data_IF_679214982925
#
_entry.id   IF_679214982925
#
_cell.length_a   1.000
_cell.length_b   1.000
_cell.length_c   1.000
_cell.angle_alpha   90.00
_cell.angle_beta   90.00
_cell.angle_gamma   90.00
#
_symmetry.space_group_name_H-M   'P 1'
#
loop_
_entity.id
_entity.type
_entity.pdbx_description
1 polymer ?
#
# COMPACT_ATOMS: atom_id res chain seq x y z
N UNK A 1 -6.68 5.21 -15.12
CA UNK A 1 -6.96 6.48 -14.14
C UNK A 1 -5.88 6.42 -12.92
N UNK A 2 -4.61 6.99 -13.29
CA UNK A 2 -3.51 7.17 -12.39
C UNK A 2 -3.48 8.32 -12.00
N UNK A 3 -2.21 8.36 -11.18
CA UNK A 3 -2.37 9.88 -10.48
C UNK A 3 -3.61 10.65 -9.92
N UNK A 4 -4.74 10.28 -10.12
CA UNK A 4 -5.75 10.77 -9.47
C UNK A 4 -6.38 10.76 -8.08
N UNK A 5 -6.16 11.35 -7.23
CA UNK A 5 -6.53 10.83 -5.94
C UNK A 5 -8.02 10.37 -5.62
N UNK A 6 -8.83 10.77 -6.33
CA UNK A 6 -10.06 10.48 -5.92
C UNK A 6 -10.19 8.81 -6.56
N UNK A 7 -9.65 8.33 -7.80
CA UNK A 7 -9.55 6.74 -8.53
C UNK A 7 -8.86 6.47 -7.31
N UNK A 8 -8.55 6.35 -5.54
CA UNK A 8 -8.06 5.69 -4.62
C UNK A 8 -9.13 5.65 -3.37
N UNK A 9 -9.00 4.54 -2.70
CA UNK A 9 -9.70 4.38 -1.43
C UNK A 9 -8.82 4.27 -0.34
N UNK A 10 -8.59 5.47 1.01
CA UNK A 10 -7.93 5.40 1.81
C UNK A 10 -7.10 3.57 2.42
N UNK A 11 -6.43 3.56 2.55
CA UNK A 11 -5.21 2.42 2.61
C UNK A 11 -5.11 1.12 1.28
N UNK A 12 -5.43 2.06 0.37
CA UNK A 12 -5.32 1.16 -1.10
C UNK A 12 -3.79 1.06 -1.12
N UNK A 13 -3.43 -0.04 -1.17
CA UNK A 13 -1.91 -0.15 -1.56
C UNK A 13 -1.04 0.26 -3.08
N UNK A 14 -0.24 1.04 -3.21
CA UNK A 14 -0.46 1.74 -4.64
C UNK A 14 0.81 0.92 -5.20
N UNK A 15 1.18 0.96 -6.60
CA UNK A 15 2.16 0.76 -7.51
C UNK A 15 3.09 1.80 -7.73
N UNK A 16 4.35 2.01 -8.30
CA UNK A 16 4.72 2.77 -9.46
C UNK A 16 3.99 2.49 -10.76
N UNK A 17 3.37 3.67 -11.88
CA UNK A 17 3.11 3.53 -12.79
C UNK A 17 4.28 2.99 -13.65
N UNK A 18 4.09 2.32 -14.76
CA UNK A 18 4.81 2.52 -15.80
C UNK A 18 4.79 2.96 -16.90
N UNK A 19 3.10 3.63 -16.97
CA UNK A 19 2.92 4.21 -18.03
C UNK A 19 2.82 5.86 -18.46
N UNK A 20 3.37 6.24 -17.00
CA UNK A 20 3.07 7.54 -17.11
C UNK A 20 4.21 7.78 -15.88
N UNK A 21 5.40 8.68 -15.98
CA UNK A 21 5.91 9.11 -15.22
C UNK A 21 5.75 9.97 -13.69
N UNK A 22 5.99 9.99 -12.87
CA UNK A 22 6.00 10.12 -11.38
C UNK A 22 4.53 10.04 -10.96
N UNK A 23 3.33 8.93 -11.50
CA UNK A 23 2.53 8.73 -11.08
C UNK A 23 2.45 7.17 -10.37
N UNK A 24 1.11 6.98 -9.90
CA UNK A 24 1.21 5.83 -9.28
C UNK A 24 -0.27 5.27 -9.42
N UNK A 25 -0.86 3.81 -9.49
CA UNK A 25 -1.23 3.14 -9.86
C UNK A 25 -1.99 2.42 -8.88
N UNK A 26 -3.33 1.77 -8.67
CA UNK A 26 -3.63 1.02 -8.00
C UNK A 26 -2.58 -0.59 -8.28
N UNK A 27 -2.27 -1.09 -6.98
CA UNK A 27 -1.61 -2.75 -7.25
C UNK A 27 -3.25 -3.14 -8.03
N UNK A 28 -2.43 -4.38 -8.55
CA UNK A 28 -3.36 -5.26 -9.37
C UNK A 28 -3.18 -6.68 -9.30
N UNK A 29 -1.73 -6.59 -8.84
CA UNK A 29 -0.98 -8.20 -8.65
C UNK A 29 -0.60 -8.32 -7.54
N UNK A 30 -0.26 -9.80 -7.06
CA UNK A 30 0.30 -10.35 -5.98
C UNK A 30 1.45 -10.47 -6.12
N UNK A 31 2.45 -9.89 -5.12
CA UNK A 31 4.15 -9.87 -5.14
C UNK A 31 4.79 -8.71 -6.08
N UNK A 32 3.63 -7.72 -6.59
CA UNK A 32 4.72 -6.34 -7.52
C UNK A 32 5.82 -6.00 -6.62
N UNK A 33 7.08 -6.02 -7.54
CA UNK A 33 8.37 -5.60 -6.90
C UNK A 33 8.19 -4.07 -7.14
N UNK A 34 7.05 -3.24 -7.45
CA UNK A 34 6.44 -1.83 -8.10
C UNK A 34 5.66 -1.16 -6.96
N UNK A 35 6.11 -1.39 -6.05
CA UNK A 35 5.19 -1.35 -4.35
C UNK A 35 5.88 0.67 -4.40
N UNK A 36 4.94 1.23 -4.05
CA UNK A 36 5.52 2.74 -3.62
C UNK A 36 4.85 3.18 -2.27
N UNK A 37 3.81 2.66 -1.93
CA UNK A 37 3.54 2.59 -0.87
C UNK A 37 1.95 2.67 -0.19
N UNK A 38 1.45 2.68 0.67
CA UNK A 38 -0.21 3.00 1.42
C UNK A 38 -0.63 4.42 0.97
N UNK A 39 -2.19 4.71 -0.02
CA UNK A 39 -2.97 5.76 0.60
C UNK A 39 -3.26 6.24 1.52
N UNK A 40 -2.97 6.98 2.28
CA UNK A 40 -2.76 7.54 3.59
C UNK A 40 -3.76 8.47 3.65
N UNK A 41 -5.00 8.47 4.53
CA UNK A 41 -5.57 10.27 5.19
C UNK A 41 -5.06 10.73 5.84
N UNK A 42 -4.41 10.77 6.47
CA UNK A 42 -3.65 11.70 7.53
C UNK A 42 -2.24 11.57 7.87
N UNK A 43 -1.31 11.81 7.29
CA UNK A 43 0.01 11.63 6.89
C UNK A 43 0.31 13.06 8.26
N UNK A 44 1.35 12.14 9.09
CA UNK A 44 1.93 12.82 9.87
C UNK A 44 3.11 14.06 9.75
N UNK A 45 3.39 13.79 8.56
CA UNK A 45 4.35 14.75 7.38
C UNK A 45 4.21 14.45 6.38
N UNK A 46 3.83 15.75 5.62
CA UNK A 46 3.54 15.71 3.93
C UNK A 46 4.89 15.95 3.87
N UNK A 47 5.87 15.18 2.78
CA UNK A 47 6.61 16.17 1.99
C UNK A 47 6.26 15.66 0.55
N UNK A 48 6.12 17.33 0.00
CA UNK A 48 5.61 17.68 -1.39
C UNK A 48 7.12 18.60 -1.79
N UNK A 49 7.59 18.34 -2.89
CA UNK A 49 7.75 19.08 -4.27
C UNK A 49 7.57 20.75 -4.00
N UNK A 50 6.19 20.51 -3.98
CA UNK A 50 5.71 22.32 -4.14
C UNK A 50 5.55 22.45 -2.75
N UNK A 51 5.89 22.22 -1.79
CA UNK A 51 5.42 22.89 -0.46
C UNK A 51 3.90 22.42 0.30
N UNK A 52 3.90 22.69 1.36
CA UNK A 52 2.13 22.87 1.94
C UNK A 52 1.34 23.38 1.42
N UNK A 53 1.66 24.34 0.52
CA UNK A 53 0.64 25.40 -0.25
C UNK A 53 0.50 24.79 -2.17
N UNK A 54 0.90 24.07 -2.19
CA UNK A 54 0.95 23.17 -3.34
C UNK A 54 0.15 21.96 -3.76
N UNK A 55 -0.55 21.44 -2.67
CA UNK A 55 -1.46 20.51 -2.82
C UNK A 55 -2.40 20.26 -4.26
N UNK A 56 -1.89 20.29 -5.35
CA UNK A 56 -2.79 20.52 -6.31
C UNK A 56 -3.81 19.34 -6.43
N UNK A 57 -5.28 19.77 -6.50
CA UNK A 57 -6.14 18.48 -6.52
C UNK A 57 -5.98 17.02 -7.15
N UNK A 58 -4.41 16.82 -7.97
CA UNK A 58 -4.26 15.87 -8.34
C UNK A 58 -3.24 15.16 -7.53
N UNK A 59 -2.88 15.45 -6.14
CA UNK A 59 -1.61 14.69 -5.91
C UNK A 59 -2.46 13.61 -4.89
N UNK A 60 -1.75 12.21 -4.70
CA UNK A 60 -1.93 11.46 -3.74
C UNK A 60 -1.47 10.84 -2.36
N UNK A 61 -1.88 11.38 -1.37
CA UNK A 61 -0.68 11.58 -0.63
C UNK A 61 -0.71 9.93 -0.04
N UNK A 62 0.32 9.59 0.66
CA UNK A 62 0.98 8.35 0.55
C UNK A 62 2.04 7.83 1.66
N UNK A 63 1.72 7.15 2.54
CA UNK A 63 2.72 6.47 3.34
C UNK A 63 3.78 5.83 2.96
N UNK A 64 4.66 5.99 3.00
CA UNK A 64 5.71 5.57 2.39
C UNK A 64 6.86 4.87 3.84
N UNK A 65 6.24 5.43 4.96
CA UNK A 65 6.77 5.22 6.45
C UNK A 65 6.30 5.84 7.30
N UNK A 66 5.23 4.68 8.38
CA UNK A 66 4.73 4.56 9.43
C UNK A 66 3.67 3.78 9.42
N UNK A 67 2.66 4.02 10.57
CA UNK A 67 1.71 3.01 10.81
C UNK A 67 0.47 3.35 9.56
N UNK A 68 -0.43 2.65 8.62
CA UNK A 68 -0.90 3.17 8.14
C UNK A 68 -2.24 1.89 7.94
N UNK A 69 -3.36 2.47 8.34
CA UNK A 69 -4.54 1.70 7.52
C UNK A 69 -4.29 0.78 6.20
N UNK A 70 -4.34 -0.29 5.90
CA UNK A 70 -4.04 -1.00 4.70
C UNK A 70 -5.20 -1.54 4.53
N UNK A 71 -5.31 -1.94 3.53
CA UNK A 71 -6.59 -3.28 3.22
C UNK A 71 -5.81 -4.13 3.25
N UNK A 72 -6.65 -5.22 3.57
CA UNK A 72 -5.91 -6.91 3.26
C UNK A 72 -6.91 -7.56 2.98
N UNK A 73 -6.61 -8.59 2.67
CA UNK A 73 -7.53 -10.20 1.94
C UNK A 73 -6.56 -10.91 2.82
N UNK A 74 -7.23 -12.43 2.97
CA UNK A 74 -6.75 -13.24 4.09
C UNK A 74 -6.12 -14.16 2.41
N UNK A 75 -5.76 -13.91 1.60
CA UNK A 75 -4.59 -14.85 0.27
C UNK A 75 -3.36 -14.55 0.99
N UNK A 76 -2.89 -15.81 0.57
CA UNK A 76 -1.75 -16.13 1.96
C UNK A 76 -1.92 -16.74 3.05
N UNK A 77 -3.24 -17.13 3.75
CA UNK A 77 -3.60 -17.27 4.72
C UNK A 77 -3.97 -16.28 5.85
N UNK A 78 -3.79 -16.47 7.41
CA UNK A 78 -4.08 -15.76 8.45
C UNK A 78 -3.54 -14.44 8.41
N UNK A 79 -3.57 -13.34 8.45
CA UNK A 79 -2.33 -12.36 8.66
C UNK A 79 -2.40 -12.02 10.40
N UNK A 80 -1.21 -12.19 10.55
CA UNK A 80 -0.56 -12.20 12.55
C UNK A 80 0.24 -11.27 12.36
N UNK A 81 0.29 -10.32 13.81
CA UNK A 81 1.14 -9.45 14.06
C UNK A 81 2.60 -9.70 13.78
N UNK A 82 3.56 -9.10 12.76
CA UNK A 82 4.87 -9.36 12.48
C UNK A 82 5.12 -9.94 11.10
N UNK A 83 3.81 -10.60 10.65
CA UNK A 83 3.50 -11.12 8.98
C UNK A 83 4.24 -9.77 8.23
N UNK A 84 5.27 -10.29 7.34
CA UNK A 84 5.16 -9.24 6.38
C UNK A 84 4.17 -9.60 4.97
N UNK A 85 3.84 -7.90 4.72
CA UNK A 85 2.92 -7.94 3.97
C UNK A 85 3.26 -7.66 2.50
N UNK A 86 2.92 -8.38 1.35
CA UNK A 86 3.05 -7.84 0.02
C UNK A 86 1.56 -7.10 -0.89
N UNK A 87 1.70 -7.34 -2.10
CA UNK A 87 0.82 -6.88 -2.46
C UNK A 87 -0.09 -8.24 -2.77
N UNK A 88 -1.23 -8.28 -2.77
CA UNK A 88 -2.41 -9.28 -3.31
C UNK A 88 -3.11 -9.41 -4.95
N UNK A 89 -3.32 -10.45 -5.19
CA UNK A 89 -4.34 -11.02 -6.33
C UNK A 89 -5.31 -9.41 -6.97
N UNK A 90 -5.98 -9.24 -5.37
CA UNK A 90 -7.49 -8.20 -5.45
C UNK A 90 -6.83 -6.99 -5.63
N UNK A 91 -7.41 -5.80 -6.52
CA UNK A 91 -6.44 -4.59 -6.47
C UNK A 91 -6.66 -3.99 -5.37
N UNK A 92 -5.53 -2.82 -5.18
CA UNK A 92 -5.52 -2.18 -4.09
C UNK A 92 -5.20 -2.69 -2.30
N UNK A 93 -5.20 -4.11 -2.38
CA UNK A 93 -4.76 -4.98 -1.21
C UNK A 93 -3.78 -5.50 -0.65
N UNK A 94 -3.29 -5.57 0.06
CA UNK A 94 -2.27 -6.66 0.73
C UNK A 94 -2.81 -7.76 1.30
N UNK A 95 -1.72 -8.61 0.95
CA UNK A 95 -2.22 -9.98 1.78
C UNK A 95 -0.78 -10.62 2.64
N UNK A 96 -0.77 -11.83 3.09
CA UNK A 96 0.29 -12.33 3.87
C UNK A 96 1.30 -12.82 3.00
N UNK A 97 2.71 -12.65 2.76
CA UNK A 97 3.77 -12.54 2.31
C UNK A 97 4.27 -14.31 2.61
N UNK A 98 4.51 -14.81 1.48
CA UNK A 98 4.74 -15.93 1.59
C UNK A 98 7.22 -16.22 1.08
N UNK A 99 7.54 -16.63 2.20
CA UNK A 99 9.11 -15.99 2.53
C UNK A 99 9.61 -16.85 1.26
N UNK A 100 9.30 -17.95 0.66
CA UNK A 100 9.85 -18.72 -0.48
C UNK A 100 9.46 -17.66 -1.88
N UNK A 101 8.80 -16.83 -1.65
CA UNK A 101 8.30 -15.95 -3.18
C UNK A 101 8.69 -14.17 -3.21
N UNK A 102 9.45 -14.26 -1.68
CA UNK A 102 9.86 -13.08 -1.53
C UNK A 102 10.83 -12.27 -2.61
N UNK A 103 10.87 -11.76 -3.07
CA UNK A 103 12.30 -10.52 -3.76
C UNK A 103 12.70 -9.29 -3.67
N UNK A 104 13.42 -8.24 -4.31
CA UNK A 104 13.71 -6.90 -3.51
C UNK A 104 12.21 -5.85 -4.10
N UNK A 105 11.86 -5.52 -3.10
CA UNK A 105 10.84 -4.26 -3.85
C UNK A 105 9.69 -4.29 -3.54
N UNK A 106 9.12 -6.43 -2.63
CA UNK A 106 7.85 -6.46 -2.63
C UNK A 106 7.62 -6.27 -1.94
N UNK A 107 7.98 -6.01 -0.37
CA UNK A 107 7.51 -5.84 0.90
C UNK A 107 6.72 -4.63 1.15
N UNK A 108 5.84 -4.34 1.85
CA UNK A 108 5.17 -3.29 1.99
C UNK A 108 5.39 -3.16 3.36
N UNK A 109 5.45 -4.29 4.12
CA UNK A 109 6.16 -3.93 5.73
C UNK A 109 5.36 -4.99 6.63
N UNK A 110 5.17 -4.84 7.76
CA UNK A 110 4.48 -5.52 8.82
C UNK A 110 3.28 -5.07 9.31
N UNK A 111 2.46 -6.38 9.37
CA UNK A 111 1.16 -6.46 10.15
C UNK A 111 1.65 -6.02 11.68
N UNK A 112 0.54 -5.04 12.17
CA UNK A 112 0.49 -4.55 13.63
C UNK A 112 -1.07 -5.01 14.51
N UNK A 113 -1.78 -5.34 13.63
CA UNK A 113 -2.62 -6.15 13.65
C UNK A 113 -3.16 -7.55 13.24
N UNK A 114 -3.76 -8.65 13.56
CA UNK A 114 -4.28 -10.06 13.39
C UNK A 114 -5.27 -9.88 12.16
N UNK A 115 -5.62 -10.50 11.07
CA UNK A 115 -6.85 -10.55 10.37
C UNK A 115 -6.98 -11.88 9.86
N UNK A 116 -8.51 -12.82 9.92
CA UNK A 116 -8.66 -14.02 9.65
C UNK A 116 -10.29 -13.66 8.87
N UNK A 117 -10.76 -12.47 8.23
CA UNK A 117 -11.48 -12.49 7.70
C UNK A 117 -12.35 -13.16 6.38
N UNK A 118 -13.32 -13.51 6.07
CA UNK A 118 -13.60 -14.22 5.09
C UNK A 118 -13.68 -13.36 3.81
N UNK A 119 -13.54 -12.49 3.47
CA UNK A 119 -13.41 -11.29 2.76
C UNK A 119 -12.25 -10.61 2.64
N UNK A 120 -12.24 -8.93 1.63
CA UNK A 120 -11.52 -8.10 2.12
C UNK A 120 -11.45 -7.34 3.65
N UNK A 121 -10.36 -7.02 4.40
CA UNK A 121 -10.53 -6.03 5.36
C UNK A 121 -9.83 -5.07 5.65
N UNK A 122 -9.45 -4.72 6.69
CA UNK A 122 -8.22 -3.36 6.93
C UNK A 122 -7.67 -3.55 8.40
N UNK A 123 -6.41 -3.41 8.53
CA UNK A 123 -5.78 -3.58 9.79
C UNK A 123 -4.80 -2.41 9.90
N UNK A 124 -3.95 -1.78 10.67
CA UNK A 124 -2.76 -1.25 10.99
C UNK A 124 -1.81 -2.04 10.25
N UNK A 125 -0.71 -1.18 9.70
CA UNK A 125 0.39 -1.72 9.34
C UNK A 125 1.41 -1.12 9.18
N UNK A 126 3.02 -1.38 9.67
CA UNK A 126 3.91 -0.72 9.83
C UNK A 126 4.60 -0.47 8.44
N UNK A 127 4.55 0.63 7.73
CA UNK A 127 4.87 0.46 6.36
C UNK A 127 5.99 0.73 6.46
N UNK A 128 7.04 0.11 5.44
CA UNK A 128 8.64 0.43 5.46
C UNK A 128 8.90 -0.22 4.20
N UNK A 129 9.17 0.64 2.95
CA UNK A 129 9.02 0.03 1.64
C UNK A 129 10.77 0.36 1.73
N UNK A 130 11.27 -0.71 0.80
CA UNK A 130 13.16 -0.70 0.70
C UNK A 130 13.09 -1.51 -0.65
#
# INVERSE_FOLDING_TARGET
MEGQASAYEPGDVLVISTDRDRTVARSAGAYSPLVAGVHATRPGVLLSENGIDGMAANQVPMGVIGVVPTRVTNEGGPIRRGDLLVTSSTPGHAMKAAPAKLGFGMVIGKALEDFDGPGPGRIQVLVNIK
#
